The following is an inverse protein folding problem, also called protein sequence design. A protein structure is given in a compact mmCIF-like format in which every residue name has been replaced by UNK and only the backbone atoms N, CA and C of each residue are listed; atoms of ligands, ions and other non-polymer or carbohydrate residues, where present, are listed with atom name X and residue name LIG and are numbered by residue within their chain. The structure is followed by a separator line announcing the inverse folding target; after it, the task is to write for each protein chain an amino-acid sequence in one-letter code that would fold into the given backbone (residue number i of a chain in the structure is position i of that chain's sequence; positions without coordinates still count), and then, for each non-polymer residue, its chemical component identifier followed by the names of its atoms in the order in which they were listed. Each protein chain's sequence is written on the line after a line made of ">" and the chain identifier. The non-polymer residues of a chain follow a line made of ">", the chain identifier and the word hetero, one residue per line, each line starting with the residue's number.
data_IF_216365329049
#
_entry.id   IF_216365329049
#
_cell.length_a   1.000
_cell.length_b   1.000
_cell.length_c   1.000
_cell.angle_alpha   90.00
_cell.angle_beta   90.00
_cell.angle_gamma   90.00
#
_symmetry.space_group_name_H-M   'P 1'
#
loop_
_entity.id
_entity.type
_entity.pdbx_description
1 polymer ?
#
# COMPACT_ATOMS: atom_id res chain seq x y z
N UNK A 1 -25.34 -4.79 -1.37
CA UNK A 1 -24.45 -4.74 -0.69
C UNK A 1 -23.00 -5.67 -0.69
N UNK A 2 -21.93 -4.92 -0.89
CA UNK A 2 -21.02 -6.09 -0.73
C UNK A 2 -20.79 -6.59 0.79
N UNK A 3 -20.73 -8.21 -0.16
CA UNK A 3 -20.67 -8.72 1.24
C UNK A 3 -19.07 -8.94 1.85
N UNK A 4 -18.84 -8.06 3.12
CA UNK A 4 -17.43 -8.11 3.63
C UNK A 4 -16.96 -9.87 3.76
N UNK A 5 -16.03 -10.22 3.70
CA UNK A 5 -15.41 -11.29 3.45
C UNK A 5 -14.17 -11.11 4.46
N UNK A 6 -14.03 -11.85 5.74
CA UNK A 6 -12.93 -11.35 6.49
C UNK A 6 -11.85 -12.62 6.62
N UNK A 7 -10.74 -12.34 6.09
CA UNK A 7 -9.40 -13.14 6.40
C UNK A 7 -8.85 -13.06 7.22
N UNK A 8 -8.15 -13.84 7.80
CA UNK A 8 -7.19 -13.93 8.83
C UNK A 8 -5.58 -14.10 8.13
N UNK A 9 -4.55 -13.46 8.21
CA UNK A 9 -3.24 -12.93 7.58
C UNK A 9 -2.38 -12.69 8.62
N UNK A 10 -2.53 -13.97 9.97
CA UNK A 10 -1.71 -14.04 11.22
C UNK A 10 -0.08 -14.15 10.29
N UNK A 11 0.78 -12.83 10.83
CA UNK A 11 2.13 -13.05 11.03
C UNK A 11 2.99 -12.28 11.67
N UNK A 12 4.35 -13.14 12.21
CA UNK A 12 5.19 -11.74 12.48
C UNK A 12 6.56 -11.52 12.03
N UNK A 13 6.42 -12.25 10.50
CA UNK A 13 7.89 -12.27 9.97
C UNK A 13 8.29 -11.50 9.51
N UNK A 14 7.85 -10.09 9.31
CA UNK A 14 8.22 -9.00 8.79
C UNK A 14 9.00 -7.96 10.14
N UNK A 15 8.66 -8.36 10.99
CA UNK A 15 9.08 -7.54 12.76
C UNK A 15 10.36 -8.18 13.13
N UNK A 16 11.37 -6.92 13.70
CA UNK A 16 12.08 -7.53 14.70
C UNK A 16 11.69 -8.13 15.96
N UNK A 17 12.50 -8.77 16.89
CA UNK A 17 11.58 -9.48 17.76
C UNK A 17 12.07 -8.70 19.20
N UNK A 18 11.25 -7.97 20.26
CA UNK A 18 11.60 -7.65 20.96
C UNK A 18 12.52 -7.68 22.27
N UNK A 19 13.03 -9.10 21.94
CA UNK A 19 14.16 -9.46 22.47
C UNK A 19 15.10 -10.30 22.21
N UNK A 20 15.82 -10.86 21.95
CA UNK A 20 16.66 -12.39 21.31
C UNK A 20 15.97 -13.67 21.15
N UNK A 21 15.09 -13.89 22.31
CA UNK A 21 14.35 -14.97 22.97
C UNK A 21 12.69 -14.92 22.38
N UNK A 22 12.30 -13.65 22.03
CA UNK A 22 10.87 -13.26 22.02
C UNK A 22 10.69 -13.99 20.36
N UNK A 23 9.15 -13.66 20.61
CA UNK A 23 8.31 -13.88 19.38
C UNK A 23 7.72 -12.21 19.18
N UNK A 24 7.65 -11.42 18.81
CA UNK A 24 6.40 -10.60 18.28
C UNK A 24 4.98 -10.99 18.47
N UNK A 25 4.16 -10.30 19.25
CA UNK A 25 2.93 -10.92 19.32
C UNK A 25 1.95 -10.05 18.41
N UNK A 26 2.36 -9.69 17.37
CA UNK A 26 0.92 -9.01 16.60
C UNK A 26 0.47 -10.06 15.39
N UNK A 27 0.90 -11.29 15.51
CA UNK A 27 0.69 -12.47 14.52
C UNK A 27 -0.99 -12.74 15.55
N UNK A 28 -1.55 -12.60 17.03
CA UNK A 28 -2.43 -12.87 17.79
C UNK A 28 -3.73 -11.82 17.48
N UNK A 29 -3.44 -10.81 16.60
CA UNK A 29 -4.50 -9.47 16.55
C UNK A 29 -5.89 -10.26 16.03
N UNK A 30 -5.70 -11.09 14.88
CA UNK A 30 -6.76 -11.74 14.24
C UNK A 30 -7.88 -12.15 15.68
N UNK A 31 -7.24 -13.29 16.03
CA UNK A 31 -7.86 -13.88 17.02
C UNK A 31 -7.98 -12.92 18.02
N UNK A 32 -7.95 -11.51 18.47
CA UNK A 32 -7.87 -11.02 19.78
C UNK A 32 -9.26 -10.07 19.10
N UNK A 33 -9.57 -9.78 17.85
CA UNK A 33 -10.28 -8.92 17.46
C UNK A 33 -11.73 -10.00 17.24
N UNK A 34 -11.43 -10.88 16.61
CA UNK A 34 -12.50 -12.13 16.46
C UNK A 34 -13.25 -12.35 17.92
N UNK A 35 -12.26 -12.42 18.96
CA UNK A 35 -12.99 -12.58 20.21
C UNK A 35 -13.90 -11.30 20.87
N UNK A 36 -14.11 -10.40 20.18
CA UNK A 36 -15.01 -9.07 20.36
C UNK A 36 -16.15 -8.84 19.02
N UNK A 37 -16.36 -10.14 18.84
CA UNK A 37 -17.85 -10.39 17.98
C UNK A 37 -17.30 -9.63 15.97
N UNK A 38 -16.48 -9.70 16.04
CA UNK A 38 -16.28 -8.91 14.84
C UNK A 38 -17.05 -9.26 13.51
N UNK A 39 -16.70 -10.38 13.29
CA UNK A 39 -17.94 -11.27 12.06
C UNK A 39 -19.25 -11.04 12.65
N UNK A 40 -19.49 -11.37 13.55
CA UNK A 40 -21.06 -11.21 13.76
C UNK A 40 -21.68 -9.50 13.70
N UNK A 41 -20.99 -8.91 14.01
CA UNK A 41 -20.81 -7.10 14.01
C UNK A 41 -20.64 -7.02 12.72
N UNK A 42 -20.15 -7.46 11.93
CA UNK A 42 -19.96 -6.66 10.13
C UNK A 42 -20.84 -7.27 9.32
N UNK A 43 -21.61 -8.53 10.47
CA UNK A 43 -22.80 -9.50 9.18
C UNK A 43 -21.82 -9.99 7.74
N UNK A 44 -20.32 -10.44 8.33
CA UNK A 44 -19.29 -10.83 7.04
C UNK A 44 -19.42 -11.93 7.23
N UNK A 45 -18.53 -12.75 6.17
CA UNK A 45 -18.44 -14.00 5.65
C UNK A 45 -16.99 -14.38 6.57
N UNK A 46 -16.88 -15.30 6.73
CA UNK A 46 -15.47 -16.24 7.42
C UNK A 46 -14.94 -16.70 5.99
N UNK A 47 -13.71 -15.87 5.84
CA UNK A 47 -12.92 -16.04 4.85
C UNK A 47 -11.62 -17.33 5.35
N UNK A 48 -11.64 -17.69 6.46
CA UNK A 48 -10.38 -18.22 7.17
C UNK A 48 -9.51 -17.45 7.30
N UNK A 49 -8.67 -18.37 7.49
CA UNK A 49 -7.33 -17.87 7.88
C UNK A 49 -5.80 -18.74 6.98
N UNK A 50 -4.93 -17.71 6.74
CA UNK A 50 -3.75 -18.23 6.00
C UNK A 50 -2.39 -18.71 7.11
N UNK A 51 -2.42 -19.63 7.44
CA UNK A 51 -1.54 -20.03 8.67
C UNK A 51 0.08 -19.63 8.32
N UNK A 52 0.43 -19.06 9.03
CA UNK A 52 1.92 -18.23 8.82
C UNK A 52 3.07 -19.59 8.85
N UNK A 53 4.14 -19.34 8.00
CA UNK A 53 5.21 -19.72 8.83
C UNK A 53 5.66 -19.75 10.32
N UNK A 54 6.37 -20.80 11.11
CA UNK A 54 7.53 -20.47 12.20
C UNK A 54 7.91 -18.92 11.96
N UNK A 55 7.83 -18.02 12.79
CA UNK A 55 8.44 -17.21 13.18
C UNK A 55 10.31 -18.14 13.73
N UNK A 56 11.57 -17.65 13.39
CA UNK A 56 12.70 -18.05 13.52
C UNK A 56 13.73 -17.30 12.63
N UNK A 57 14.53 -16.71 13.40
CA UNK A 57 15.19 -15.68 12.54
C UNK A 57 16.65 -16.13 12.14
N UNK A 58 16.81 -17.85 12.47
CA UNK A 58 17.94 -18.45 12.28
C UNK A 58 19.14 -17.64 13.35
N UNK A 59 20.36 -17.69 12.08
CA UNK A 59 21.80 -17.32 12.46
C UNK A 59 21.75 -15.59 11.75
N UNK A 60 20.52 -14.93 11.18
CA UNK A 60 20.42 -14.08 10.54
C UNK A 60 21.41 -12.72 11.08
N UNK A 61 21.86 -12.20 10.27
CA UNK A 61 22.83 -10.72 10.58
C UNK A 61 22.55 -9.54 10.11
N UNK A 62 22.34 -8.55 10.66
CA UNK A 62 22.26 -7.03 9.68
C UNK A 62 23.44 -7.18 8.56
N UNK A 63 23.14 -7.23 6.95
CA UNK A 63 24.06 -7.30 6.00
C UNK A 63 23.68 -8.44 5.02
N UNK A 64 22.83 -9.11 5.39
CA UNK A 64 22.05 -10.40 4.78
C UNK A 64 20.76 -10.49 4.02
N UNK A 65 20.39 -9.03 4.30
CA UNK A 65 19.34 -8.85 3.34
C UNK A 65 18.01 -8.77 4.53
N UNK A 66 17.12 -8.92 3.84
CA UNK A 66 15.38 -8.76 4.87
C UNK A 66 15.15 -10.45 5.83
N UNK A 67 14.87 -9.86 6.78
CA UNK A 67 14.76 -11.41 7.62
C UNK A 67 13.68 -12.20 6.77
N UNK A 68 13.15 -13.33 7.09
CA UNK A 68 12.74 -14.42 7.05
C UNK A 68 12.13 -14.34 5.42
N UNK A 69 12.62 -13.42 4.94
CA UNK A 69 12.38 -12.92 2.91
C UNK A 69 11.78 -13.90 1.90
N UNK A 70 12.31 -15.57 2.02
CA UNK A 70 12.00 -17.01 1.60
C UNK A 70 10.52 -16.88 2.02
N UNK A 71 10.20 -17.08 3.41
CA UNK A 71 9.02 -17.56 4.20
C UNK A 71 7.93 -16.61 3.70
N UNK A 72 8.40 -15.00 3.92
CA UNK A 72 7.46 -13.81 3.72
C UNK A 72 7.15 -14.00 2.24
N UNK A 73 7.89 -13.73 0.84
CA UNK A 73 7.95 -14.40 -0.56
C UNK A 73 6.48 -15.31 -0.52
N UNK A 74 6.71 -17.05 0.11
CA UNK A 74 5.70 -17.60 0.10
C UNK A 74 4.28 -17.52 0.91
N UNK A 75 4.16 -16.48 2.06
CA UNK A 75 2.99 -16.43 2.18
C UNK A 75 2.59 -15.23 2.09
N UNK A 76 3.32 -14.49 1.11
CA UNK A 76 2.60 -13.12 0.71
C UNK A 76 1.84 -14.12 -1.13
N UNK A 77 2.36 -14.59 -1.41
CA UNK A 77 2.00 -15.42 -2.48
C UNK A 77 0.39 -16.03 -2.07
N UNK A 78 0.84 -17.10 -1.26
CA UNK A 78 -0.59 -17.87 -0.78
C UNK A 78 -1.67 -16.40 -0.44
N UNK A 79 -1.64 -15.24 -0.23
CA UNK A 79 -2.40 -14.28 0.73
C UNK A 79 -2.41 -14.11 -0.59
N UNK A 80 -1.77 -13.46 -1.76
CA UNK A 80 -2.84 -12.94 -3.37
C UNK A 80 -3.42 -13.64 -3.42
N UNK A 81 -3.51 -15.02 -3.40
CA UNK A 81 -4.67 -16.46 -4.37
C UNK A 81 -5.82 -16.09 -3.47
N UNK A 82 -5.74 -16.03 -2.00
CA UNK A 82 -6.62 -15.75 -1.24
C UNK A 82 -7.31 -14.32 -1.40
N UNK A 83 -7.10 -13.07 -1.24
CA UNK A 83 -7.23 -11.86 -1.38
C UNK A 83 -8.29 -12.13 -2.97
N UNK A 84 -7.38 -12.55 -4.49
CA UNK A 84 -8.08 -12.39 -5.37
C UNK A 84 -9.39 -13.76 -5.68
N UNK A 85 -9.42 -15.14 -4.76
CA UNK A 85 -10.74 -15.68 -4.73
C UNK A 85 -11.89 -15.04 -4.03
N UNK A 86 -11.56 -13.72 -3.55
CA UNK A 86 -12.55 -13.26 -2.47
C UNK A 86 -13.00 -12.26 -3.49
N UNK A 87 -12.00 -11.18 -4.50
CA UNK A 87 -12.59 -10.70 -5.27
C UNK A 87 -13.55 -10.92 -6.03
N UNK A 88 -12.84 -12.16 -6.69
CA UNK A 88 -13.06 -12.68 -8.23
C UNK A 88 -14.58 -13.47 -7.42
N UNK A 89 -15.61 -13.39 -5.94
CA UNK A 89 -16.86 -13.76 -5.70
C UNK A 89 -17.58 -12.40 -5.89
N UNK A 90 -17.04 -11.09 -5.82
CA UNK A 90 -17.46 -9.71 -6.06
C UNK A 90 -17.82 -9.70 -4.60
N UNK A 91 -16.89 -10.06 -3.48
CA UNK A 91 -16.97 -9.78 -2.11
C UNK A 91 -15.75 -8.88 -2.04
N UNK A 92 -16.19 -7.96 -0.48
CA UNK A 92 -14.94 -6.82 -0.24
C UNK A 92 -14.29 -7.34 0.74
N UNK A 93 -12.64 -7.77 0.38
CA UNK A 93 -11.95 -8.01 1.46
C UNK A 93 -11.54 -7.39 2.65
N UNK A 94 -11.83 -7.87 4.08
CA UNK A 94 -11.48 -7.25 5.16
C UNK A 94 -9.73 -8.39 5.90
N UNK A 95 -8.82 -7.61 5.72
CA UNK A 95 -7.74 -8.62 5.55
C UNK A 95 -7.42 -8.25 6.95
N UNK A 96 -7.53 -9.31 8.18
CA UNK A 96 -6.85 -9.09 9.64
C UNK A 96 -5.44 -9.41 9.64
N UNK A 97 -4.50 -8.89 9.64
CA UNK A 97 -2.64 -9.29 9.45
C UNK A 97 -2.10 -9.44 10.72
N UNK A 98 -1.04 -9.54 11.03
CA UNK A 98 -0.45 -9.27 12.12
C UNK A 98 0.85 -8.09 11.78
N UNK A 99 1.70 -8.23 11.31
CA UNK A 99 2.88 -7.09 11.04
C UNK A 99 2.29 -6.65 9.55
N UNK A 100 3.46 -5.52 8.73
CA UNK A 100 3.26 -4.41 8.14
C UNK A 100 3.76 -5.38 6.80
N UNK A 101 4.22 -6.70 6.50
CA UNK A 101 4.85 -7.61 5.92
C UNK A 101 3.69 -7.68 4.57
N UNK A 102 2.14 -7.98 5.44
CA UNK A 102 0.89 -8.56 4.73
C UNK A 102 1.00 -7.54 3.69
N UNK A 103 1.59 -6.37 3.57
CA UNK A 103 1.17 -5.65 1.93
C UNK A 103 1.60 -6.08 0.96
N UNK A 104 3.10 -7.09 1.32
CA UNK A 104 3.37 -7.85 -0.34
C UNK A 104 2.55 -8.79 -0.83
N UNK A 105 1.63 -9.54 0.17
CA UNK A 105 0.11 -10.09 -0.65
C UNK A 105 -0.90 -9.40 -1.06
N UNK A 106 -1.29 -8.12 -0.60
CA UNK A 106 -2.33 -7.72 -1.15
C UNK A 106 -1.94 -6.88 -2.37
N UNK A 107 -0.78 -5.97 -2.24
CA UNK A 107 0.06 -5.36 -3.05
C UNK A 107 0.43 -6.48 -4.26
N UNK A 108 0.79 -7.84 -3.90
CA UNK A 108 0.90 -8.94 -5.46
C UNK A 108 -0.57 -9.37 -6.41
N UNK A 109 -1.74 -9.31 -4.93
CA UNK A 109 -3.62 -9.25 -5.56
C UNK A 109 -3.45 -7.98 -6.45
N UNK A 110 -3.46 -7.13 -5.90
CA UNK A 110 -3.94 -6.08 -6.91
C UNK A 110 -3.12 -5.75 -7.38
N UNK A 111 -2.02 -6.20 -7.87
CA UNK A 111 -1.05 -6.14 -9.59
C UNK A 111 -1.47 -6.95 -10.50
N UNK A 112 -1.64 -7.84 -9.74
CA UNK A 112 -2.60 -9.37 -10.44
C UNK A 112 -3.67 -9.06 -10.87
N UNK A 113 -4.60 -8.15 -9.86
CA UNK A 113 -5.76 -7.62 -10.77
C UNK A 113 -5.84 -6.51 -11.65
N UNK A 114 -4.98 -5.73 -11.41
CA UNK A 114 -4.59 -4.62 -12.43
C UNK A 114 -4.50 -5.23 -14.04
N UNK A 115 -3.70 -6.14 -14.28
CA UNK A 115 -2.98 -6.68 -15.60
C UNK A 115 -4.46 -7.31 -15.59
N UNK A 116 -4.98 -7.74 -15.09
CA UNK A 116 -6.71 -8.83 -15.51
C UNK A 116 -7.65 -7.57 -15.72
N UNK A 117 -7.57 -6.58 -15.67
CA UNK A 117 -8.42 -5.41 -16.16
C UNK A 117 -8.13 -4.52 -17.01
N UNK A 118 -6.88 -4.46 -17.11
CA UNK A 118 -5.68 -3.50 -17.85
C UNK A 118 -5.88 -2.19 -17.34
N UNK A 119 -5.88 -2.12 -16.21
CA UNK A 119 -6.11 -0.74 -15.92
C UNK A 119 -4.61 -0.68 -14.42
N UNK A 120 -4.35 0.34 -13.62
CA UNK A 120 -3.85 0.46 -12.38
C UNK A 120 -4.24 0.61 -11.47
N UNK A 121 -3.74 -0.07 -10.41
CA UNK A 121 -4.44 0.13 -8.95
C UNK A 121 -3.47 0.72 -8.13
N UNK A 122 -4.39 1.53 -7.04
CA UNK A 122 -3.83 2.42 -6.37
C UNK A 122 -3.52 1.59 -4.77
N UNK A 123 -3.09 2.59 -3.88
CA UNK A 123 -2.61 2.01 -2.45
C UNK A 123 -2.86 3.92 -1.63
N UNK A 124 -3.81 3.48 -0.48
CA UNK A 124 -3.26 4.06 0.29
C UNK A 124 -3.28 3.76 1.70
N UNK A 125 -1.93 4.28 2.10
CA UNK A 125 -1.12 3.96 3.24
C UNK A 125 -1.02 4.26 4.12
N UNK A 126 -2.40 4.21 5.13
CA UNK A 126 -2.72 4.69 6.17
C UNK A 126 -1.18 4.50 7.65
N UNK A 127 -0.61 5.15 7.95
CA UNK A 127 -0.02 4.66 8.75
C UNK A 127 0.92 5.75 9.68
N UNK A 128 1.58 5.86 10.81
CA UNK A 128 2.22 6.62 11.59
C UNK A 128 3.61 6.26 11.00
N UNK A 129 4.09 5.72 10.36
CA UNK A 129 5.45 5.67 9.77
C UNK A 129 5.54 5.43 8.10
N UNK A 130 6.08 6.02 7.79
CA UNK A 130 6.65 5.69 5.94
C UNK A 130 6.89 4.24 5.88
N UNK A 131 7.66 3.69 6.61
CA UNK A 131 8.04 2.32 6.39
C UNK A 131 8.87 2.29 5.10
N UNK A 132 9.16 3.30 4.19
CA UNK A 132 10.12 3.80 3.03
C UNK A 132 11.56 3.15 3.41
N UNK A 133 12.73 2.52 4.17
CA UNK A 133 13.44 2.37 4.28
C UNK A 133 14.18 1.38 3.59
N UNK A 134 15.05 1.26 2.78
CA UNK A 134 15.25 0.35 1.29
C UNK A 134 17.05 0.85 1.39
N UNK A 135 17.83 -0.43 0.85
CA UNK A 135 19.26 -0.05 0.63
C UNK A 135 19.86 1.23 -0.15
N UNK A 136 19.23 2.04 -0.59
CA UNK A 136 19.88 3.35 -1.12
C UNK A 136 19.40 4.47 -0.47
N UNK A 137 18.94 4.58 0.80
CA UNK A 137 18.71 4.99 2.00
C UNK A 137 19.42 4.71 3.50
N UNK A 138 18.94 3.44 3.68
CA UNK A 138 19.80 3.40 4.44
C UNK A 138 21.30 2.07 5.00
N UNK A 139 21.79 1.73 5.45
CA UNK A 139 22.90 0.92 5.68
C UNK A 139 23.03 -0.18 5.49
N UNK A 140 21.93 -0.76 6.08
CA UNK A 140 21.44 -1.96 6.00
C UNK A 140 19.48 -2.20 5.97
N UNK A 141 18.90 -2.96 5.56
CA UNK A 141 17.66 -3.36 5.84
C UNK A 141 17.82 -5.05 6.70
N UNK A 142 16.73 -5.36 7.22
CA UNK A 142 16.47 -6.25 8.02
C UNK A 142 14.77 -7.15 8.71
N UNK A 143 13.87 -5.90 8.31
CA UNK A 143 12.40 -5.62 9.01
C UNK A 143 11.33 -5.68 7.88
N UNK A 144 10.93 -6.20 7.14
CA UNK A 144 10.19 -5.79 5.86
C UNK A 144 8.64 -5.27 6.40
N UNK A 145 8.45 -5.44 8.05
CA UNK A 145 7.81 -4.34 8.15
C UNK A 145 7.78 -2.85 7.86
N UNK A 146 9.12 -2.84 8.87
CA UNK A 146 9.45 -1.06 8.37
C UNK A 146 10.34 -1.08 7.25
N UNK A 147 9.83 -1.71 6.11
CA UNK A 147 10.30 -1.46 4.53
C UNK A 147 9.33 -1.68 3.41
N UNK A 148 7.94 -1.67 3.90
CA UNK A 148 7.09 -2.65 2.77
C UNK A 148 6.60 -1.46 1.91
N UNK A 149 6.41 -0.21 2.52
CA UNK A 149 5.90 0.63 1.82
C UNK A 149 7.20 0.84 -0.04
N UNK A 150 8.23 0.52 0.76
CA UNK A 150 9.34 0.82 0.03
C UNK A 150 9.27 -0.72 -1.41
N UNK A 151 9.43 -2.10 -0.22
CA UNK A 151 9.26 -3.25 -1.34
C UNK A 151 8.02 -3.13 -2.10
N UNK A 152 6.84 -2.51 -1.86
CA UNK A 152 5.59 -2.38 -2.68
C UNK A 152 5.84 -2.02 -3.81
N UNK A 153 6.26 -0.46 -3.34
CA UNK A 153 7.16 0.60 -4.85
C UNK A 153 8.43 -0.01 -5.53
N UNK A 154 8.59 -1.39 -4.84
CA UNK A 154 9.75 -1.98 -5.86
C UNK A 154 11.02 -1.39 -5.43
N UNK A 155 11.55 -1.11 -4.19
CA UNK A 155 12.93 -0.57 -3.85
C UNK A 155 12.85 -2.14 -2.47
N UNK A 156 14.14 -2.48 -2.34
CA UNK A 156 14.27 -3.17 -2.26
C UNK A 156 14.87 -4.71 -2.36
N UNK A 157 15.10 -5.70 -1.55
CA UNK A 157 15.52 -7.59 -2.47
C UNK A 157 14.69 -7.69 -3.17
N UNK A 158 14.85 -8.36 -3.86
CA UNK A 158 14.28 -8.63 -5.80
C UNK A 158 13.36 -10.00 -5.01
N UNK A 159 13.44 -10.52 -4.37
CA UNK A 159 12.50 -11.67 -3.78
C UNK A 159 11.12 -11.63 -3.06
N UNK A 160 11.13 -10.04 -2.62
CA UNK A 160 10.01 -9.33 -2.08
C UNK A 160 9.50 -8.40 -2.73
N UNK A 161 10.53 -7.12 -3.65
CA UNK A 161 10.64 -6.71 -4.43
C UNK A 161 9.75 -6.53 -5.47
N UNK A 162 9.29 -8.16 -6.29
CA UNK A 162 9.93 -8.61 -7.30
C UNK A 162 9.15 -9.96 -7.62
N UNK A 163 8.11 -10.32 -6.28
CA UNK A 163 7.47 -12.07 -6.19
C UNK A 163 6.69 -11.82 -7.60
N UNK A 164 7.21 -13.28 -8.30
CA UNK A 164 6.72 -13.56 -9.76
C UNK A 164 7.05 -12.52 -10.61
N UNK A 165 8.23 -11.91 -10.30
CA UNK A 165 8.75 -10.97 -11.47
C UNK A 165 8.07 -9.91 -11.45
N UNK A 166 6.77 -9.40 -10.87
CA UNK A 166 5.72 -8.02 -10.66
C UNK A 166 6.60 -6.92 -10.21
N UNK A 167 7.17 -6.07 -10.45
CA UNK A 167 7.83 -4.89 -10.16
C UNK A 167 7.25 -3.40 -11.25
N UNK A 168 7.12 -2.45 -10.15
CA UNK A 168 6.84 -2.33 -9.00
C UNK A 168 5.17 -3.09 -8.90
N UNK A 169 5.14 -3.26 -7.69
CA UNK A 169 3.27 -3.59 -7.24
C UNK A 169 2.63 -2.25 -7.42
N UNK A 170 2.75 -1.40 -6.77
CA UNK A 170 2.27 0.10 -7.09
C UNK A 170 3.17 0.86 -7.42
N UNK A 171 2.90 1.79 -8.65
CA UNK A 171 3.68 2.64 -8.58
C UNK A 171 3.98 3.79 -8.05
N UNK A 172 5.11 4.76 -7.64
CA UNK A 172 4.84 6.20 -6.86
C UNK A 172 4.02 7.13 -6.94
N UNK A 173 3.06 7.21 -8.15
CA UNK A 173 2.04 8.07 -8.62
C UNK A 173 0.70 7.69 -8.20
N UNK A 174 0.67 6.37 -7.91
CA UNK A 174 -0.72 5.48 -7.81
C UNK A 174 -0.75 4.89 -5.94
N UNK A 175 0.39 5.94 -5.23
CA UNK A 175 0.48 5.86 -3.78
C UNK A 175 -0.10 7.03 -3.39
N UNK A 176 -0.68 7.13 -2.06
CA UNK A 176 -1.51 8.07 -1.25
C UNK A 176 -0.84 7.56 0.04
N UNK A 177 -0.09 8.30 0.98
CA UNK A 177 0.70 8.34 2.14
C UNK A 177 -0.08 9.17 3.00
N UNK A 178 -0.88 8.94 3.80
CA UNK A 178 -1.73 9.35 5.37
C UNK A 178 -1.60 9.00 6.78
N UNK A 179 -1.14 9.70 7.59
CA UNK A 179 -1.05 9.86 8.63
C UNK A 179 0.61 9.34 9.03
N UNK A 180 1.24 9.91 8.45
CA UNK A 180 2.74 9.43 8.86
C UNK A 180 2.52 10.95 9.72
N UNK A 181 4.04 11.09 10.38
CA UNK A 181 4.65 11.87 11.51
C UNK A 181 4.69 13.14 10.49
N UNK A 182 5.53 14.10 10.99
CA UNK A 182 5.95 15.36 10.32
C UNK A 182 7.18 15.24 10.62
N UNK A 183 7.83 14.74 11.26
CA UNK A 183 9.27 14.26 11.61
C UNK A 183 9.38 12.89 11.16
N UNK A 184 8.78 12.10 10.42
CA UNK A 184 9.62 10.99 9.90
C UNK A 184 10.42 11.00 8.83
N UNK A 185 11.09 10.17 8.96
CA UNK A 185 12.78 10.44 9.08
C UNK A 185 12.94 9.97 6.70
N UNK A 186 11.85 9.38 6.40
CA UNK A 186 12.19 9.28 4.82
C UNK A 186 10.73 9.65 3.83
N UNK A 187 10.58 11.39 4.57
CA UNK A 187 9.89 12.37 4.21
C UNK A 187 10.25 13.06 3.40
N UNK A 188 11.27 12.91 2.88
CA UNK A 188 11.81 13.81 1.89
C UNK A 188 12.32 12.74 0.20
N UNK A 189 12.14 11.41 1.16
CA UNK A 189 12.55 10.45 0.02
C UNK A 189 11.36 9.84 -0.90
N UNK A 190 10.19 10.30 0.04
CA UNK A 190 8.85 10.18 -0.28
C UNK A 190 8.52 11.56 -1.59
N UNK A 191 8.79 12.32 -1.11
CA UNK A 191 9.24 13.21 -1.83
C UNK A 191 9.84 13.73 -3.31
N UNK A 192 10.88 13.12 -2.81
CA UNK A 192 11.70 12.66 -4.45
C UNK A 192 11.32 11.67 -5.17
N UNK A 193 10.25 11.00 -4.78
CA UNK A 193 10.02 9.87 -5.56
C UNK A 193 8.77 10.39 -6.18
N UNK A 194 8.26 11.48 -5.92
CA UNK A 194 6.96 11.53 -5.92
C UNK A 194 5.49 10.98 -5.41
N UNK A 195 5.77 10.43 -4.31
CA UNK A 195 4.78 9.53 -3.64
C UNK A 195 4.38 10.70 -2.53
N UNK A 196 3.00 10.78 -2.84
CA UNK A 196 2.09 11.94 -2.36
C UNK A 196 1.47 12.03 -1.07
N UNK A 197 2.09 12.69 0.06
CA UNK A 197 1.42 12.35 1.68
C UNK A 197 0.86 13.32 2.23
N UNK A 198 0.02 12.81 3.53
CA UNK A 198 -0.62 13.88 3.68
C UNK A 198 -0.46 13.29 6.01
N UNK A 199 0.65 14.15 6.36
CA UNK A 199 0.94 14.27 7.62
C UNK A 199 -0.14 14.22 8.29
N UNK A 200 0.23 13.72 9.78
CA UNK A 200 -0.96 13.82 10.48
C UNK A 200 -1.36 15.72 11.00
N UNK A 201 -0.71 16.34 11.20
CA UNK A 201 -1.04 18.23 10.82
C UNK A 201 -1.79 18.61 9.76
N UNK A 202 -1.38 17.83 8.92
CA UNK A 202 -2.37 18.15 7.54
C UNK A 202 -3.59 17.88 7.38
N UNK A 203 -3.81 16.13 8.15
CA UNK A 203 -4.85 15.65 8.24
C UNK A 203 -5.44 16.02 9.18
N UNK A 204 -5.29 16.44 10.09
CA UNK A 204 -5.91 17.37 11.17
C UNK A 204 -6.78 18.67 10.68
N UNK A 205 -5.81 19.45 10.00
CA UNK A 205 -6.06 20.52 9.71
C UNK A 205 -7.14 20.42 8.59
N UNK A 206 -6.99 19.87 7.66
CA UNK A 206 -8.14 19.61 6.38
C UNK A 206 -9.55 18.90 7.10
N UNK A 207 -9.35 18.15 8.03
CA UNK A 207 -10.15 16.69 8.83
C UNK A 207 -10.26 15.54 8.12
N UNK A 208 -10.60 14.31 8.60
CA UNK A 208 -10.17 12.96 8.49
C UNK A 208 -11.01 12.80 6.64
N UNK A 209 -12.26 13.47 7.01
CA UNK A 209 -13.04 13.05 5.58
C UNK A 209 -12.93 14.06 4.72
N UNK A 210 -12.57 14.98 4.78
CA UNK A 210 -11.57 15.77 3.17
C UNK A 210 -10.30 15.05 2.88
N UNK A 211 -9.59 14.08 4.02
CA UNK A 211 -8.22 13.59 3.60
C UNK A 211 -8.74 12.32 2.89
N UNK A 212 -9.83 11.52 3.04
CA UNK A 212 -10.16 10.56 2.44
C UNK A 212 -10.79 10.70 1.14
N UNK A 213 -11.74 12.14 0.62
CA UNK A 213 -11.99 12.37 -0.48
C UNK A 213 -11.03 13.42 -1.70
N UNK A 214 -9.35 13.51 -0.51
CA UNK A 214 -8.35 14.08 -0.95
C UNK A 214 -7.90 12.78 -1.84
N UNK A 215 -7.88 11.36 -0.77
CA UNK A 215 -6.61 10.31 -1.36
C UNK A 215 -7.51 9.55 -2.40
N UNK A 216 -9.10 9.76 -2.45
CA UNK A 216 -9.68 9.42 -3.78
C UNK A 216 -9.49 9.87 -5.35
N UNK A 217 -9.49 11.57 -5.19
CA UNK A 217 -9.12 12.42 -6.23
C UNK A 217 -7.44 12.11 -6.71
N UNK A 218 -6.28 12.09 -5.94
CA UNK A 218 -5.84 11.71 -6.45
C UNK A 218 -5.10 10.24 -7.06
N UNK A 219 -6.34 9.45 -6.72
CA UNK A 219 -6.21 8.12 -7.33
C UNK A 219 -7.39 7.70 -8.01
N UNK A 220 -7.55 9.06 -8.88
CA UNK A 220 -8.60 8.89 -9.81
C UNK A 220 -8.94 8.12 -10.86
N UNK A 221 -7.19 8.04 -11.23
CA UNK A 221 -6.84 7.60 -12.55
C UNK A 221 -7.14 5.94 -12.78
N UNK A 222 -6.78 5.12 -11.19
CA UNK A 222 -6.63 4.37 -11.15
C UNK A 222 -8.33 3.37 -11.02
N UNK A 223 -8.27 2.07 -11.66
CA UNK A 223 -9.58 1.49 -11.76
C UNK A 223 -9.77 1.06 -10.44
N UNK A 224 -9.22 1.07 -9.24
CA UNK A 224 -9.43 0.81 -8.00
C UNK A 224 -8.20 1.36 -6.83
N UNK A 225 -8.06 1.36 -5.89
CA UNK A 225 -7.15 0.89 -4.94
C UNK A 225 -7.89 0.05 -3.54
N UNK A 226 -6.13 -0.12 -3.14
CA UNK A 226 -6.54 -1.13 -1.74
C UNK A 226 -6.09 -0.17 -0.82
N UNK A 227 -6.83 -0.54 0.94
CA UNK A 227 -6.52 0.44 2.24
C UNK A 227 -5.46 -0.14 2.53
N UNK A 228 -4.39 0.10 3.05
CA UNK A 228 -3.65 -0.30 4.20
C UNK A 228 -3.89 0.36 5.46
N UNK A 229 -3.76 -0.32 6.77
CA UNK A 229 -4.06 0.33 7.90
C UNK A 229 -3.30 -0.18 8.74
N UNK A 230 -2.22 0.15 8.84
CA UNK A 230 -1.35 0.35 10.48
C UNK A 230 -1.59 0.85 11.87
N UNK A 231 -2.09 0.27 12.56
CA UNK A 231 -2.99 0.60 13.50
C UNK A 231 -2.03 1.85 14.77
N UNK A 232 -0.68 1.77 14.34
CA UNK A 232 0.30 3.02 15.03
C UNK A 232 0.38 4.35 14.28
N UNK A 233 -0.51 4.11 13.41
CA UNK A 233 -1.42 5.94 13.11
C UNK A 233 -1.80 6.18 13.83
N UNK A 234 -2.58 5.76 15.08
CA UNK A 234 -3.02 6.28 16.19
C UNK A 234 -2.19 6.52 17.08
N UNK A 235 -2.29 7.51 17.83
CA UNK A 235 -1.09 7.87 18.89
C UNK A 235 -1.55 7.12 20.38
N UNK A 236 -0.06 6.87 20.80
CA UNK A 236 0.20 6.07 21.83
C UNK A 236 -0.58 6.05 23.07
N UNK A 237 -1.31 7.29 23.42
CA UNK A 237 -2.17 7.86 24.11
C UNK A 237 -4.06 7.06 24.12
N UNK A 238 -3.95 6.98 23.20
CA UNK A 238 -5.18 5.87 23.02
C UNK A 238 -5.28 4.75 22.42
N UNK A 239 -3.73 4.35 21.85
CA UNK A 239 -3.43 3.15 21.17
C UNK A 239 -2.00 2.73 21.55
N UNK A 240 -1.19 2.55 22.45
CA UNK A 240 0.13 2.18 23.12
C UNK A 240 0.12 0.59 22.68
N UNK A 241 -0.77 -0.63 22.21
CA UNK A 241 -0.77 -1.63 22.07
C UNK A 241 -0.50 -2.06 20.28
N UNK A 242 0.82 -2.03 20.19
CA UNK A 242 1.84 -1.99 18.66
C UNK A 242 3.22 -2.11 18.80
N UNK A 243 3.88 -2.49 18.19
CA UNK A 243 5.45 -2.37 18.31
C UNK A 243 6.26 -0.90 18.27
N UNK A 244 5.61 -0.64 17.82
CA UNK A 244 6.76 0.97 17.28
C UNK A 244 5.61 2.07 17.61
N UNK A 245 5.24 2.50 18.80
CA UNK A 245 4.08 3.44 19.36
C UNK A 245 5.14 4.78 19.13
N UNK A 246 4.82 5.61 18.58
CA UNK A 246 5.00 6.96 18.17
C UNK A 246 4.15 8.19 17.84
N UNK A 247 4.34 9.19 19.34
CA UNK A 247 3.31 10.09 19.54
C UNK A 247 3.04 11.44 18.52
N UNK A 248 1.84 11.54 18.82
CA UNK A 248 1.18 12.94 17.85
C UNK A 248 0.64 12.41 16.77
N UNK A 249 0.04 11.00 17.29
CA UNK A 249 -0.91 9.98 16.17
C UNK A 249 -2.23 10.90 15.97
N UNK A 250 -2.88 10.02 15.27
CA UNK A 250 -4.66 10.24 15.41
C UNK A 250 -5.62 9.87 16.37
N UNK A 251 -6.43 9.99 17.07
CA UNK A 251 -7.34 9.60 17.42
C UNK A 251 -8.27 8.26 16.84
N UNK A 252 -9.23 7.34 17.74
CA UNK A 252 -10.15 6.58 16.87
C UNK A 252 -11.21 7.13 16.00
N UNK A 253 -11.48 8.35 16.79
CA UNK A 253 -12.90 8.97 15.78
C UNK A 253 -12.03 9.56 14.35
N UNK A 254 -10.86 10.17 14.60
CA UNK A 254 -10.18 10.54 13.00
C UNK A 254 -10.38 9.33 12.10
N UNK A 255 -10.08 8.22 12.57
CA UNK A 255 -9.65 7.02 11.87
C UNK A 255 -10.97 6.19 11.40
N UNK A 256 -12.35 6.31 12.31
CA UNK A 256 -13.11 6.12 12.06
C UNK A 256 -13.55 6.59 10.89
N UNK A 257 -13.53 7.97 10.82
CA UNK A 257 -14.09 8.98 9.77
C UNK A 257 -13.07 8.87 8.28
N UNK A 258 -11.79 8.76 8.70
CA UNK A 258 -11.13 8.58 7.56
C UNK A 258 -11.29 7.03 6.80
N UNK A 259 -11.40 6.18 7.33
CA UNK A 259 -11.89 4.73 6.84
C UNK A 259 -13.40 4.70 6.00
N UNK A 260 -14.18 5.41 6.83
CA UNK A 260 -15.57 5.43 6.30
C UNK A 260 -15.67 6.29 5.00
N UNK A 261 -15.06 7.40 4.91
CA UNK A 261 -14.64 8.42 3.46
C UNK A 261 -14.03 7.32 2.65
N UNK A 262 -13.05 6.55 2.88
CA UNK A 262 -12.21 5.81 2.13
C UNK A 262 -12.85 4.85 1.60
N UNK A 263 -13.46 3.86 2.30
CA UNK A 263 -14.90 2.72 2.07
C UNK A 263 -16.13 3.17 1.33
N UNK A 264 -16.67 4.37 1.28
CA UNK A 264 -17.35 5.42 0.76
C UNK A 264 -18.04 5.78 -0.96
N UNK A 265 -16.40 4.41 -1.57
CA UNK A 265 -16.62 4.39 -3.23
C UNK A 265 -16.34 2.53 -3.49
N UNK A 266 -17.07 2.58 -4.78
CA UNK A 266 -17.02 0.56 -5.17
C UNK A 266 -15.18 0.55 -5.97
N UNK A 267 -14.57 1.93 -6.13
CA UNK A 267 -13.35 1.98 -6.12
C UNK A 267 -12.36 1.19 -5.15
N UNK A 268 -12.82 1.64 -3.52
CA UNK A 268 -11.93 0.93 -2.88
C UNK A 268 -11.99 -0.77 -2.70
N UNK A 269 -10.88 -1.60 -3.01
CA UNK A 269 -11.04 -2.83 -3.12
C UNK A 269 -11.41 -3.54 -2.24
N UNK A 270 -10.55 -3.46 -1.33
CA UNK A 270 -10.18 -4.01 0.26
C UNK A 270 -9.71 -2.90 1.10
N UNK A 271 -9.43 -3.82 2.45
CA UNK A 271 -9.00 -2.85 3.52
C UNK A 271 -8.36 -3.98 4.21
N UNK A 272 -6.71 -4.06 4.73
CA UNK A 272 -6.43 -4.80 5.61
C UNK A 272 -5.75 -3.61 6.54
N UNK A 273 -6.18 -4.54 8.37
CA UNK A 273 -5.82 -4.09 9.27
C UNK A 273 -4.28 -4.59 9.62
N UNK A 274 -3.22 -4.11 10.36
CA UNK A 274 -1.81 -4.23 11.16
C UNK A 274 -1.64 -4.05 12.01
N UNK A 275 -0.54 -4.76 12.73
CA UNK A 275 0.14 -3.66 13.85
C UNK A 275 -0.48 -4.03 15.41
N UNK A 276 -1.32 -4.44 15.12
CA UNK A 276 -2.09 -4.42 16.84
C UNK A 276 -1.29 -5.51 17.33
N UNK A 277 -0.51 -5.70 18.14
CA UNK A 277 -0.16 -6.37 19.18
C UNK A 277 -0.96 -6.44 20.71
N UNK A 278 -1.68 -8.19 20.79
CA UNK A 278 -2.39 -8.33 22.22
C UNK A 278 -1.90 -8.43 23.54
N UNK A 279 -0.07 -8.79 23.22
CA UNK A 279 0.56 -9.04 24.12
C UNK A 279 0.26 -7.62 25.31
N UNK A 280 0.31 -6.50 24.30
CA UNK A 280 0.31 -5.22 25.22
C UNK A 280 -1.39 -5.14 25.55
N UNK A 281 -1.95 -5.55 25.72
CA UNK A 281 -3.87 -5.61 25.62
C UNK A 281 -4.21 -6.79 26.32
N UNK A 282 -3.97 -6.65 27.73
CA UNK A 282 -3.75 -8.23 28.59
C UNK A 282 -5.82 -8.51 28.90
N UNK A 283 -6.64 -6.78 28.59
CA UNK A 283 -7.94 -6.46 29.17
C UNK A 283 -8.98 -6.86 27.84
N UNK A 284 -8.38 -7.08 26.60
CA UNK A 284 -8.47 -6.78 25.62
C UNK A 284 -9.44 -5.61 25.37
N UNK A 285 -9.29 -4.03 25.97
CA UNK A 285 -9.74 -2.88 25.97
C UNK A 285 -9.11 -2.37 24.16
N UNK A 286 -8.38 -2.44 23.98
CA UNK A 286 -7.79 -2.09 22.48
C UNK A 286 -8.39 -2.67 21.43
N UNK A 287 -8.33 -3.84 21.59
CA UNK A 287 -8.82 -5.08 20.63
C UNK A 287 -10.87 -4.31 20.73
N UNK A 288 -11.50 -4.26 21.41
CA UNK A 288 -12.92 -4.08 21.61
C UNK A 288 -13.02 -2.59 20.43
N UNK A 289 -12.01 -1.42 20.85
CA UNK A 289 -12.21 -0.38 20.42
C UNK A 289 -11.48 -0.19 19.27
N UNK A 290 -10.23 -1.44 18.41
CA UNK A 290 -10.26 -1.53 17.48
C UNK A 290 -11.36 -1.67 16.78
N UNK A 291 -12.65 -3.04 16.79
CA UNK A 291 -13.41 -3.59 16.37
C UNK A 291 -14.88 -2.29 16.66
N UNK A 292 -14.93 -1.68 17.37
CA UNK A 292 -15.76 -0.72 17.41
C UNK A 292 -15.48 0.47 15.92
N UNK A 293 -14.32 0.64 15.73
CA UNK A 293 -14.01 1.78 14.90
C UNK A 293 -13.58 0.88 13.61
N UNK A 294 -13.07 -0.19 13.43
CA UNK A 294 -13.49 -0.94 12.22
C UNK A 294 -15.31 -1.32 11.67
N UNK A 295 -16.04 -1.55 12.56
CA UNK A 295 -17.31 -1.90 12.33
C UNK A 295 -18.23 -0.59 11.90
N UNK A 296 -17.67 0.80 12.45
CA UNK A 296 -18.29 1.81 11.98
C UNK A 296 -17.79 2.11 10.79
N UNK A 297 -16.62 2.43 10.29
CA UNK A 297 -15.93 2.92 9.56
C UNK A 297 -16.25 2.24 8.33
N UNK A 298 -16.77 0.67 8.45
CA UNK A 298 -17.31 -0.15 7.48
C UNK A 298 -18.62 -0.06 6.91
N UNK A 299 -19.02 0.39 7.55
CA UNK A 299 -20.43 0.78 7.88
C UNK A 299 -20.77 1.62 6.09
N UNK A 300 -20.14 2.21 5.42
CA UNK A 300 -20.45 2.45 4.15
C UNK A 300 -20.37 1.56 2.97
N UNK A 301 -19.62 0.10 3.36
CA UNK A 301 -19.65 -1.08 2.45
C UNK A 301 -20.68 -1.50 2.27
N UNK A 302 -21.73 -0.57 1.77
CA UNK A 302 -23.03 -0.98 0.93
C UNK A 302 -23.48 -0.87 -0.30
N UNK A 303 -22.72 -2.09 -1.28
CA UNK A 303 -23.22 -1.59 -2.59
C UNK A 303 -24.46 -0.25 -3.20
N UNK A 304 -24.11 0.45 -3.70
CA UNK A 304 -24.60 0.70 -4.69
C UNK A 304 -25.06 -0.49 -5.81
N UNK A 305 -26.15 -0.24 -6.67
CA UNK A 305 -26.51 -1.23 -8.12
C UNK A 305 -24.80 -1.02 -9.16
N UNK A 306 -24.10 -1.00 -9.09
CA UNK A 306 -22.51 -0.91 -9.64
C UNK A 306 -22.78 -2.38 -9.63
N UNK A 307 -22.25 -2.50 -11.23
CA UNK A 307 -21.91 -3.94 -12.01
C UNK A 307 -20.26 -3.92 -11.66
N UNK A 308 -19.74 -5.09 -10.96
CA UNK A 308 -18.09 -5.56 -10.73
C UNK A 308 -17.79 -4.59 -12.12
N UNK A 309 -16.48 -3.66 -12.15
CA UNK A 309 -15.40 -3.30 -13.44
C UNK A 309 -15.54 -4.59 -14.17
N UNK A 310 -16.49 -4.66 -15.19
CA UNK A 310 -16.31 -5.28 -16.31
C UNK A 310 -15.39 -5.68 -17.17
N UNK A 311 -14.27 -6.36 -17.12
CA UNK A 311 -13.13 -6.72 -17.41
C UNK A 311 -13.85 -6.98 -19.00
N UNK A 312 -13.00 -5.98 -19.32
CA UNK A 312 -13.57 -5.55 -20.78
C UNK A 312 -12.90 -6.05 -21.70
N UNK A 313 -13.91 -6.94 -22.97
CA UNK A 313 -13.74 -8.19 -23.66
C UNK A 313 -12.47 -7.97 -24.47
N UNK A 314 -12.05 -8.50 -24.64
CA UNK A 314 -10.63 -8.99 -25.57
C UNK A 314 -10.66 -7.94 -26.78
N UNK A 315 -9.78 -7.40 -26.50
CA UNK A 315 -9.55 -6.21 -27.90
C UNK A 315 -9.86 -7.05 -28.89
N UNK A 316 -11.49 -6.85 -30.14
CA UNK A 316 -11.26 -7.99 -31.04
C UNK A 316 -9.78 -8.28 -31.53
N UNK A 317 -8.89 -8.93 -31.85
CA UNK A 317 -7.81 -9.01 -33.05
C UNK A 317 -8.32 -8.56 -34.14
N UNK A 318 -7.54 -7.59 -34.82
CA UNK A 318 -7.37 -7.02 -36.13
C UNK A 318 -7.81 -8.07 -37.05
N UNK A 319 -8.93 -8.09 -37.78
CA UNK A 319 -9.79 -9.32 -38.58
C UNK A 319 -8.38 -8.68 -40.03
N UNK A 320 -7.75 -9.74 -40.01
CA UNK A 320 -6.86 -9.77 -41.41
C UNK A 320 -8.55 -9.53 -42.43
N UNK A 321 -8.22 -8.19 -43.49
CA UNK A 321 -9.54 -8.25 -44.56
C UNK A 321 -8.77 -9.50 -45.59
N UNK A 322 -9.25 -10.37 -45.45
CA UNK A 322 -8.17 -11.42 -46.04
C UNK A 322 -8.91 -13.08 -45.92
N UNK A 323 -9.88 -13.35 -45.42
CA UNK A 323 -10.80 -14.48 -45.97
C UNK A 323 -11.72 -14.81 -45.98
N UNK A 324 -12.66 -14.29 -47.17
CA UNK A 324 -14.17 -14.78 -47.79
C UNK A 324 -13.98 -16.17 -47.90
N UNK A 325 -14.36 -16.92 -46.86
CA UNK A 325 -15.07 -17.95 -46.91
C UNK A 325 -16.39 -18.44 -47.59
N UNK A 326 -16.86 -18.01 -48.78
CA UNK A 326 -17.88 -18.54 -50.05
C UNK A 326 -18.15 -19.49 -49.62
N UNK A 327 -19.33 -19.92 -49.15
CA UNK A 327 -19.96 -21.14 -48.88
C UNK A 327 -19.85 -22.05 -50.64
N UNK A 328 -19.16 -22.72 -51.13
CA UNK A 328 -19.07 -23.20 -52.16
C UNK A 328 -20.04 -24.87 -52.57
N UNK A 329 -21.45 -24.07 -52.70
CA UNK A 329 -22.34 -25.34 -53.15
C UNK A 329 -21.97 -25.59 -54.60
N UNK A 330 -21.90 -27.00 -54.92
CA UNK A 330 -21.58 -27.57 -56.06
C UNK A 330 -22.39 -28.05 -57.03
N UNK A 331 -22.83 -27.30 -57.95
CA UNK A 331 -23.35 -27.76 -59.46
C UNK A 331 -22.90 -27.23 -60.40
N UNK A 332 -22.43 -27.64 -61.46
CA UNK A 332 -22.86 -27.55 -63.04
C UNK A 332 -21.62 -26.64 -63.75
N UNK A 333 -20.68 -27.48 -64.50
CA UNK A 333 -20.53 -27.23 -65.96
C UNK A 333 -19.70 -26.11 -66.42
N UNK A 334 -19.04 -26.06 -67.13
CA UNK A 334 -18.32 -25.92 -67.95
C UNK A 334 -17.08 -24.62 -68.44
N UNK A 335 -16.20 -24.54 -68.99
CA UNK A 335 -15.66 -24.52 -70.15
C UNK A 335 -15.22 -23.11 -70.98
N UNK A 336 -13.63 -22.54 -70.95
CA UNK A 336 -13.12 -21.49 -71.56
C UNK A 336 -12.68 -20.10 -71.35
N UNK A 337 -11.88 -19.76 -71.15
CA UNK A 337 -11.10 -19.04 -71.98
C UNK A 337 -10.56 -17.64 -71.41
N UNK A 338 -8.85 -17.21 -71.59
CA UNK A 338 -8.19 -16.02 -72.31
C UNK A 338 -8.09 -14.78 -71.42
N UNK A 339 -7.36 -14.22 -70.28
CA UNK A 339 -6.20 -13.75 -70.69
C UNK A 339 -5.84 -12.07 -70.69
N UNK A 340 -4.58 -11.82 -69.90
CA UNK A 340 -4.08 -10.08 -70.35
C UNK A 340 -4.33 -9.18 -68.99
N UNK A 341 -2.96 -8.99 -68.36
CA UNK A 341 -2.38 -7.79 -68.45
C UNK A 341 -2.82 -6.63 -67.84
N UNK A 342 -2.20 -5.95 -66.98
CA UNK A 342 -1.62 -4.29 -67.23
C UNK A 342 -1.85 -3.76 -65.56
N UNK A 343 -1.05 -3.85 -64.32
CA UNK A 343 0.33 -2.79 -64.86
C UNK A 343 -0.35 -1.23 -63.88
N UNK A 344 -0.03 -0.74 -62.77
CA UNK A 344 0.98 0.52 -63.00
C UNK A 344 0.76 1.39 -60.89
N UNK A 345 1.92 1.80 -60.81
CA UNK A 345 1.87 2.32 -59.39
C UNK A 345 2.20 3.85 -60.32
N UNK A 346 2.20 5.08 -59.29
CA UNK A 346 3.31 5.91 -58.98
C UNK A 346 3.41 6.27 -57.36
N UNK A 347 4.12 6.93 -56.84
CA UNK A 347 4.61 7.43 -55.58
C UNK A 347 4.65 8.84 -55.84
N UNK A 348 4.28 9.42 -54.45
CA UNK A 348 4.87 11.37 -54.44
C UNK A 348 5.09 11.29 -52.43
N UNK A 349 6.27 11.39 -52.10
CA UNK A 349 7.15 12.60 -52.02
C UNK A 349 5.70 13.55 -51.61
N UNK A 350 5.84 13.74 -50.26
CA UNK A 350 7.44 14.62 -49.35
C UNK A 350 7.19 15.68 -48.86
N UNK A 351 7.27 16.48 -48.06
CA UNK A 351 7.43 18.01 -47.76
C UNK A 351 7.95 18.21 -45.81
N UNK A 352 8.95 18.85 -45.64
CA UNK A 352 9.85 19.31 -44.36
C UNK A 352 9.65 20.98 -45.00
N UNK A 353 9.18 21.39 -43.57
CA UNK A 353 9.91 22.99 -43.50
C UNK A 353 9.61 23.38 -41.90
N UNK A 354 11.05 23.80 -41.35
CA UNK A 354 11.08 24.34 -40.20
C UNK A 354 10.75 25.91 -40.23
N UNK A 355 10.90 26.49 -39.23
CA UNK A 355 11.33 28.00 -38.39
C UNK A 355 10.52 28.82 -37.42
N UNK A 356 11.36 29.71 -37.29
CA UNK A 356 10.81 31.01 -36.49
C UNK A 356 10.48 30.82 -34.82
N UNK A 357 10.71 31.57 -33.43
CA UNK A 357 11.89 32.85 -33.10
C UNK A 357 10.94 32.87 -31.94
N UNK A 358 11.67 33.47 -30.71
CA UNK A 358 12.28 34.84 -30.69
C UNK A 358 12.30 34.84 -29.19
N UNK A 359 13.31 35.65 -28.70
CA UNK A 359 13.71 36.03 -27.43
C UNK A 359 13.01 36.78 -27.01
N UNK A 360 13.40 37.55 -25.33
CA UNK A 360 14.00 38.35 -24.16
C UNK A 360 13.01 38.73 -22.87
N UNK A 361 14.14 39.17 -22.00
CA UNK A 361 13.67 40.40 -20.49
C UNK A 361 13.53 39.63 -20.03
N UNK A 362 13.27 39.84 -18.51
CA UNK A 362 13.96 40.51 -17.71
C UNK A 362 13.51 41.78 -16.68
N UNK A 363 13.53 41.37 -15.30
CA UNK A 363 13.60 42.32 -14.31
C UNK A 363 13.47 42.11 -12.83
N UNK A 364 14.20 43.08 -12.22
CA UNK A 364 14.66 42.58 -10.56
C UNK A 364 14.69 43.38 -9.94
N UNK A 365 14.18 42.94 -8.47
CA UNK A 365 14.32 43.66 -7.13
C UNK A 365 13.43 45.13 -6.24
N UNK A 366 13.18 45.26 -5.36
CA UNK A 366 14.25 44.98 -3.75
C UNK A 366 13.17 44.34 -3.07
N UNK A 367 13.25 43.77 -1.54
CA UNK A 367 14.64 44.05 -0.98
C UNK A 367 14.20 45.06 -0.08
N UNK A 368 14.21 44.49 1.81
CA UNK A 368 13.73 45.36 2.98
C UNK A 368 14.47 44.44 4.06
N UNK A 369 15.44 44.91 4.39
CA UNK A 369 16.05 45.07 6.03
C UNK A 369 15.21 44.89 6.83
N UNK A 370 15.28 44.39 8.14
CA UNK A 370 15.05 45.24 9.32
C UNK A 370 15.87 44.54 10.40
N UNK A 371 16.51 45.60 11.03
CA UNK A 371 17.11 45.23 12.23
C UNK A 371 17.15 45.86 13.41
N UNK A 372 16.90 44.46 14.56
CA UNK A 372 16.48 44.97 16.03
C UNK A 372 16.99 44.44 17.23
N UNK A 373 18.40 44.91 17.76
CA UNK A 373 19.16 44.24 18.68
C UNK A 373 18.97 44.44 19.88
N UNK A 374 18.58 43.35 20.99
CA UNK A 374 18.74 43.89 22.50
C UNK A 374 18.80 42.41 22.90
N UNK A 375 19.33 41.64 24.25
CA UNK A 375 20.82 42.15 25.17
C UNK A 375 20.45 41.48 26.40
N UNK A 376 21.46 40.95 26.99
CA UNK A 376 21.32 40.35 28.43
C UNK A 376 21.11 38.98 28.35
N UNK A 377 21.74 38.24 29.39
CA UNK A 377 21.58 37.00 30.15
C UNK A 377 22.30 35.80 29.58
N UNK A 378 23.60 36.12 30.67
CA UNK A 378 24.65 34.80 31.21
C UNK A 378 23.94 34.86 32.57
N UNK A 379 24.30 33.20 32.33
CA UNK A 379 24.58 32.38 33.37
C UNK A 379 24.68 30.50 33.12
N UNK A 380 26.35 31.06 33.57
CA UNK A 380 26.98 29.85 33.60
C UNK A 380 26.56 29.00 34.90
N UNK A 381 26.54 27.56 35.05
CA UNK A 381 26.49 26.96 35.54
C UNK A 381 26.62 25.04 35.56
N UNK A 382 27.34 24.66 35.51
CA UNK A 382 27.75 23.18 36.30
C UNK A 382 28.09 22.10 35.30
N UNK A 383 28.69 21.80 34.23
CA UNK A 383 29.46 20.37 34.81
C UNK A 383 30.10 19.95 35.58
N UNK A 384 29.63 18.41 36.20
CA UNK A 384 30.17 17.14 36.85
C UNK A 384 29.65 15.77 37.25
N UNK A 385 29.33 15.44 36.61
CA UNK A 385 29.77 13.63 37.54
C UNK A 385 30.07 12.57 36.36
N UNK A 386 30.37 11.99 36.30
CA UNK A 386 30.44 10.09 35.71
C UNK A 386 31.62 10.02 36.02
N UNK A 387 31.98 8.29 36.09
CA UNK A 387 30.99 7.48 36.70
C UNK A 387 31.42 6.74 37.77
N UNK A 388 30.84 5.75 37.75
CA UNK A 388 30.81 4.43 38.87
C UNK A 388 31.31 3.68 38.80
N UNK A 389 32.07 2.96 39.23
CA UNK A 389 33.00 1.65 39.43
C UNK A 389 32.46 0.04 38.88
N UNK A 390 33.05 -0.70 38.04
CA UNK A 390 32.76 -1.77 37.91
C UNK A 390 32.88 -2.64 39.16
N UNK A 391 32.20 -3.78 39.14
CA UNK A 391 32.16 -4.65 40.45
C UNK A 391 32.73 -6.00 39.33
N UNK A 392 33.72 -6.26 39.28
CA UNK A 392 33.76 -7.96 39.13
C UNK A 392 34.05 -9.02 40.17
N UNK A 393 33.34 -10.31 39.76
CA UNK A 393 32.72 -11.20 40.66
C UNK A 393 33.80 -11.77 41.71
N UNK A 394 33.52 -12.33 42.67
CA UNK A 394 34.52 -13.17 43.46
C UNK A 394 33.10 -14.35 44.07
N UNK A 395 34.13 -15.57 44.01
CA UNK A 395 34.04 -16.99 43.56
C UNK A 395 32.22 -17.22 43.36
#
# INVERSE_FOLDING_TARGET
>A
MRRIAVLDAPTNLGLRPPTSTSVPGCGKAPGALRDHGLLARLGARDAGCLTAPRYDPGDWRPGDGVCHAREISGYSTGLADRIGAIIDRGEFPLVLGGDCSVLLGSALAMHRLGEAVGGRIGLVFVDGHSDFRHPGNASYVGAAAGEDLALVTGRGQADLAAIEGRRPYFRDIDVVVIGIRAQDEYRLDLQAAGITTRPVPALRAEGAARSAQWAHEQLADCAGYWVHIDVDVLDPAVMPAVDAPDPGGIAFAELEILLAGLVDTPHCLGVELTVFDPDYDPDGAYAAEIVNTIVAGLAPVVAPDAVPPRLLPPKPHPTDPGSSTFGRNVSGASVSGAAVSGAAVPRLSGFDTSASGASASGSSVPGTSDSGSSGFGTSDSGSADAPGRAEEPVA
#
